data_IF_172117458477
#
_entry.id   IF_172117458477
#
_cell.length_a   1.000
_cell.length_b   1.000
_cell.length_c   1.000
_cell.angle_alpha   90.00
_cell.angle_beta   90.00
_cell.angle_gamma   90.00
#
_symmetry.space_group_name_H-M   'P 1'
#
loop_
_entity.id
_entity.type
_entity.pdbx_description
1 polymer ?
#
# COMPACT_ATOMS: atom_id res chain seq x y z
N UNK A 1 -50.75 -11.10 49.86
CA UNK A 1 -50.65 -11.00 48.61
C UNK A 1 -49.32 -10.52 48.53
N UNK A 2 -48.65 -10.93 47.59
CA UNK A 2 -47.95 -10.62 46.19
C UNK A 2 -46.60 -10.94 46.71
N UNK A 3 -45.80 -11.66 46.70
CA UNK A 3 -44.65 -12.26 44.96
C UNK A 3 -43.28 -11.86 45.08
N UNK A 4 -41.95 -12.73 45.19
CA UNK A 4 -41.67 -13.16 43.85
C UNK A 4 -40.73 -12.32 43.34
N UNK A 5 -39.71 -11.71 42.79
CA UNK A 5 -38.85 -12.62 42.54
C UNK A 5 -37.28 -11.78 42.44
N UNK A 6 -36.19 -12.66 42.64
CA UNK A 6 -34.80 -12.20 42.12
C UNK A 6 -34.62 -11.98 40.66
N UNK A 7 -33.53 -11.67 40.33
CA UNK A 7 -32.60 -11.84 38.95
C UNK A 7 -32.98 -10.76 38.06
N UNK A 8 -32.09 -9.61 37.77
CA UNK A 8 -31.66 -9.08 36.47
C UNK A 8 -30.29 -9.33 36.30
N UNK A 9 -29.24 -10.81 36.11
CA UNK A 9 -27.70 -10.34 35.74
C UNK A 9 -27.92 -9.59 34.18
N UNK A 10 -27.25 -8.47 34.65
CA UNK A 10 -27.37 -7.59 33.25
C UNK A 10 -26.08 -8.25 32.33
N UNK A 11 -26.57 -9.62 31.74
CA UNK A 11 -25.69 -10.01 30.59
C UNK A 11 -25.03 -9.20 29.80
N UNK A 12 -23.78 -8.53 29.85
CA UNK A 12 -23.03 -7.77 29.22
C UNK A 12 -22.45 -8.66 27.88
N UNK A 13 -23.39 -8.47 27.01
CA UNK A 13 -23.12 -8.97 25.73
C UNK A 13 -21.35 -8.16 24.78
N UNK A 14 -20.62 -8.36 25.24
CA UNK A 14 -19.42 -8.32 24.76
C UNK A 14 -19.66 -8.81 23.13
N UNK A 15 -19.97 -7.00 22.33
CA UNK A 15 -19.53 -7.11 21.19
C UNK A 15 -18.36 -7.63 20.64
N UNK A 16 -17.93 -8.80 20.71
CA UNK A 16 -16.86 -9.25 19.63
C UNK A 16 -17.13 -8.68 18.29
N UNK A 17 -16.13 -7.66 18.11
CA UNK A 17 -16.11 -7.23 16.93
C UNK A 17 -15.44 -8.75 16.00
N UNK A 18 -16.66 -9.15 15.01
CA UNK A 18 -15.95 -9.98 14.23
C UNK A 18 -15.17 -9.16 13.11
N UNK A 19 -13.33 -9.68 13.31
CA UNK A 19 -12.62 -9.37 11.94
C UNK A 19 -13.28 -10.31 11.30
N UNK A 20 -13.81 -9.62 10.01
CA UNK A 20 -13.98 -10.76 9.16
C UNK A 20 -13.27 -11.48 8.49
N UNK A 21 -12.89 -13.17 8.81
CA UNK A 21 -12.06 -13.88 8.38
C UNK A 21 -11.47 -13.69 6.91
N UNK A 22 -10.36 -13.24 6.55
CA UNK A 22 -10.42 -13.02 4.38
C UNK A 22 -10.74 -14.41 4.51
N UNK A 23 -11.52 -14.71 3.29
CA UNK A 23 -11.66 -15.83 2.91
C UNK A 23 -11.88 -15.63 1.02
N UNK A 24 -11.12 -16.26 0.67
CA UNK A 24 -10.91 -16.46 -0.89
C UNK A 24 -10.77 -18.05 -1.72
N UNK A 25 -12.27 -17.77 -1.85
CA UNK A 25 -12.52 -19.35 -2.70
C UNK A 25 -11.79 -19.61 -4.35
N UNK A 26 -11.40 -20.80 -4.33
CA UNK A 26 -9.95 -21.04 -5.37
C UNK A 26 -10.80 -22.18 -5.93
N UNK A 27 -10.50 -22.92 -6.82
CA UNK A 27 -10.79 -24.27 -7.62
C UNK A 27 -9.77 -25.33 -6.45
N UNK A 28 -9.23 -24.94 -6.07
CA UNK A 28 -7.94 -26.10 -5.33
C UNK A 28 -8.64 -26.24 -3.48
N UNK A 29 -9.28 -25.17 -3.47
CA UNK A 29 -9.92 -24.97 -1.85
C UNK A 29 -9.40 -23.62 -1.63
N UNK A 30 -10.19 -23.37 -0.37
CA UNK A 30 -10.35 -22.04 0.62
C UNK A 30 -8.85 -21.41 0.74
N UNK A 31 -8.81 -20.54 0.58
CA UNK A 31 -7.62 -19.19 1.10
C UNK A 31 -8.06 -18.98 2.27
N UNK A 32 -7.84 -18.96 3.35
CA UNK A 32 -7.77 -18.08 4.74
C UNK A 32 -6.67 -17.77 5.45
N UNK A 33 -6.87 -16.28 6.00
CA UNK A 33 -5.78 -15.56 6.67
C UNK A 33 -6.13 -15.85 7.97
N UNK A 34 -5.26 -16.57 9.18
CA UNK A 34 -5.45 -16.19 10.58
C UNK A 34 -4.41 -15.93 11.39
N UNK A 35 -4.58 -15.66 12.52
CA UNK A 35 -3.61 -15.14 13.45
C UNK A 35 -2.79 -16.38 13.66
N UNK A 36 -1.88 -16.36 13.67
CA UNK A 36 -0.70 -17.37 14.73
C UNK A 36 -1.23 -17.22 16.38
N UNK A 37 -1.04 -16.08 16.71
CA UNK A 37 -1.71 -15.99 17.92
C UNK A 37 -3.04 -15.30 18.09
N UNK A 38 -3.81 -15.72 18.68
CA UNK A 38 -5.51 -14.98 18.24
C UNK A 38 -5.37 -13.93 19.11
N UNK A 39 -4.62 -14.10 20.77
CA UNK A 39 -4.86 -12.92 21.80
C UNK A 39 -3.84 -11.43 20.94
N UNK A 40 -2.93 -11.73 19.74
CA UNK A 40 -2.60 -10.69 19.47
C UNK A 40 -3.59 -10.16 18.18
N UNK A 41 -4.19 -11.16 17.69
CA UNK A 41 -5.24 -10.96 16.35
C UNK A 41 -4.78 -10.07 15.25
N UNK A 42 -3.77 -10.42 14.90
CA UNK A 42 -2.82 -10.16 13.30
C UNK A 42 -2.96 -11.18 12.58
N UNK A 43 -3.32 -11.07 11.65
CA UNK A 43 -3.49 -12.03 10.64
C UNK A 43 -2.50 -12.69 9.96
N UNK A 44 -1.11 -12.95 10.10
CA UNK A 44 0.20 -13.61 9.71
C UNK A 44 -0.12 -14.68 9.11
N UNK A 45 -0.98 -15.42 9.11
CA UNK A 45 -0.63 -17.01 8.60
C UNK A 45 -1.39 -17.24 7.59
N UNK A 46 -1.11 -17.95 6.45
CA UNK A 46 -1.95 -18.08 5.10
C UNK A 46 -2.22 -19.39 5.47
N UNK A 47 -3.76 -20.03 4.94
CA UNK A 47 -4.10 -21.66 5.25
C UNK A 47 -4.80 -21.81 3.85
N UNK A 48 -4.79 -22.89 3.47
CA UNK A 48 -4.92 -23.63 2.51
C UNK A 48 -5.84 -24.81 3.10
N UNK A 49 -7.34 -24.39 3.20
CA UNK A 49 -7.99 -25.48 3.90
C UNK A 49 -7.61 -25.75 5.22
N UNK A 50 -6.39 -27.17 5.88
CA UNK A 50 -6.48 -27.40 6.78
C UNK A 50 -4.58 -26.69 7.26
N UNK A 51 -4.38 -26.75 5.70
CA UNK A 51 -2.86 -26.62 5.46
C UNK A 51 -2.29 -25.60 5.55
N UNK A 52 -1.33 -24.89 6.47
CA UNK A 52 -0.50 -23.84 6.71
C UNK A 52 0.39 -23.55 4.99
N UNK A 53 0.49 -22.83 4.23
CA UNK A 53 1.37 -22.58 3.15
C UNK A 53 2.25 -21.51 3.70
N UNK A 54 1.97 -20.63 4.37
CA UNK A 54 2.23 -19.86 4.49
C UNK A 54 2.76 -18.87 5.77
N UNK A 55 3.39 -18.43 6.36
CA UNK A 55 3.50 -17.66 7.99
C UNK A 55 4.43 -16.47 7.68
N UNK A 56 4.50 -15.23 8.16
CA UNK A 56 5.09 -14.24 8.67
C UNK A 56 4.84 -13.38 9.79
N UNK A 57 5.32 -13.70 10.66
CA UNK A 57 5.22 -13.25 12.26
C UNK A 57 5.31 -11.86 12.29
N UNK A 58 4.89 -10.94 12.89
CA UNK A 58 4.75 -9.96 13.17
C UNK A 58 4.53 -8.43 11.87
N UNK A 59 3.94 -9.61 10.75
CA UNK A 59 3.10 -9.03 9.69
C UNK A 59 1.82 -9.47 9.43
N UNK A 60 0.98 -8.45 9.16
CA UNK A 60 -0.30 -8.62 8.44
C UNK A 60 -0.19 -8.85 6.96
N UNK A 61 -0.81 -9.71 6.73
CA UNK A 61 -0.83 -10.38 5.58
C UNK A 61 -2.75 -9.88 5.01
N UNK A 62 -2.65 -9.75 3.81
CA UNK A 62 -3.87 -9.38 2.68
C UNK A 62 -4.09 -10.06 1.86
N UNK A 63 -5.25 -10.60 1.67
CA UNK A 63 -5.52 -11.44 0.56
C UNK A 63 -6.61 -10.45 -0.54
N UNK A 64 -6.09 -9.99 -1.89
CA UNK A 64 -6.41 -9.14 -2.33
C UNK A 64 -7.52 -9.62 -3.89
N UNK A 65 -6.89 -10.48 -4.64
CA UNK A 65 -7.69 -11.30 -5.14
C UNK A 65 -7.48 -12.12 -6.59
N UNK A 66 -8.72 -13.32 -6.32
CA UNK A 66 -7.86 -14.59 -7.41
C UNK A 66 -8.55 -13.97 -8.83
N UNK A 67 -7.31 -14.30 -9.87
CA UNK A 67 -7.72 -14.64 -11.48
C UNK A 67 -7.14 -16.14 -11.15
N UNK A 68 -8.07 -16.39 -12.92
CA UNK A 68 -7.97 -18.14 -13.27
C UNK A 68 -7.01 -17.92 -14.30
N UNK A 69 -5.90 -18.25 -14.72
CA UNK A 69 -4.96 -18.41 -15.71
C UNK A 69 -4.99 -20.05 -16.48
N UNK A 70 -5.46 -20.05 -17.15
CA UNK A 70 -5.90 -21.52 -17.71
C UNK A 70 -6.52 -22.48 -16.48
N UNK A 71 -5.86 -23.61 -16.59
CA UNK A 71 -5.58 -24.03 -15.25
C UNK A 71 -5.30 -23.87 -14.10
N UNK A 72 -4.86 -22.90 -13.83
CA UNK A 72 -3.99 -22.28 -12.69
C UNK A 72 -5.16 -21.34 -11.44
N UNK A 73 -5.39 -20.96 -10.72
CA UNK A 73 -5.73 -20.02 -9.51
C UNK A 73 -4.42 -19.17 -9.22
N UNK A 74 -4.76 -17.80 -9.50
CA UNK A 74 -3.46 -17.06 -9.07
C UNK A 74 -3.98 -16.29 -8.04
N UNK A 75 -3.55 -16.25 -6.77
CA UNK A 75 -3.94 -15.05 -5.55
C UNK A 75 -2.44 -13.88 -5.25
N UNK A 76 -3.51 -13.33 -5.37
CA UNK A 76 -2.38 -11.70 -5.03
C UNK A 76 -2.58 -11.46 -3.82
N UNK A 77 -1.23 -11.73 -2.79
CA UNK A 77 -0.78 -11.42 -1.54
C UNK A 77 -0.26 -10.59 -0.86
N UNK A 78 -0.92 -9.47 0.14
CA UNK A 78 0.42 -8.94 0.30
C UNK A 78 0.61 -9.08 1.95
N UNK A 79 1.84 -8.18 2.58
CA UNK A 79 2.69 -8.52 3.69
C UNK A 79 3.06 -7.00 3.47
N UNK A 80 2.55 -6.76 5.32
CA UNK A 80 2.67 -5.12 5.80
C UNK A 80 3.05 -5.76 7.04
N UNK A 81 4.05 -4.69 7.77
CA UNK A 81 4.03 -4.72 8.72
C UNK A 81 3.21 -3.63 10.22
N UNK A 82 2.12 -2.99 9.73
CA UNK A 82 1.09 -2.98 9.83
C UNK A 82 1.02 -1.41 11.08
N UNK A 83 2.50 -1.13 11.18
CA UNK A 83 2.19 0.44 11.76
C UNK A 83 2.71 1.70 10.75
N UNK A 84 2.45 2.46 11.03
CA UNK A 84 2.73 3.68 10.76
C UNK A 84 3.65 4.08 9.95
N UNK A 85 4.89 3.54 10.88
CA UNK A 85 5.93 3.77 9.82
C UNK A 85 6.47 2.81 8.18
N UNK A 86 5.20 1.61 8.38
CA UNK A 86 5.64 0.62 7.32
C UNK A 86 5.04 1.53 6.03
N UNK A 87 6.16 0.99 5.53
CA UNK A 87 6.06 0.50 3.76
C UNK A 87 4.72 0.12 3.38
N UNK A 88 4.37 0.34 1.93
CA UNK A 88 3.25 -0.26 1.11
C UNK A 88 3.66 -2.13 1.52
N UNK A 89 2.53 -2.83 0.88
CA UNK A 89 2.64 -4.24 1.15
C UNK A 89 4.15 -4.40 0.19
N UNK A 90 4.53 -5.68 0.67
CA UNK A 90 5.33 -6.65 0.04
C UNK A 90 4.53 -7.83 -0.56
N UNK A 91 4.64 -7.80 -2.06
CA UNK A 91 3.56 -8.34 -2.67
C UNK A 91 3.90 -9.92 -3.13
N UNK A 92 2.97 -10.92 -3.03
CA UNK A 92 3.47 -12.30 -3.69
C UNK A 92 2.23 -12.89 -4.56
N UNK A 93 2.61 -13.75 -5.26
CA UNK A 93 1.25 -14.64 -5.92
C UNK A 93 1.26 -15.70 -4.81
N UNK A 94 0.13 -16.31 -4.89
CA UNK A 94 -0.56 -17.55 -4.42
C UNK A 94 -0.55 -18.31 -5.65
N UNK A 95 0.01 -19.36 -6.26
CA UNK A 95 -0.31 -20.05 -7.36
C UNK A 95 -0.50 -21.81 -7.01
N UNK A 96 -1.90 -21.91 -7.26
CA UNK A 96 -2.38 -23.43 -7.38
C UNK A 96 -2.85 -24.00 -8.37
N UNK A 97 -2.32 -24.97 -8.78
CA UNK A 97 -2.39 -26.19 -9.99
C UNK A 97 -2.94 -27.55 -9.77
N UNK A 98 -3.47 -27.92 -11.01
CA UNK A 98 -4.15 -29.40 -10.73
C UNK A 98 -2.54 -30.23 -10.57
N UNK A 99 -2.53 -31.21 -10.03
CA UNK A 99 -1.28 -32.55 -9.65
C UNK A 99 0.14 -31.48 -9.19
N UNK A 100 0.04 -29.81 -8.95
CA UNK A 100 0.83 -29.06 -8.12
C UNK A 100 0.75 -28.49 -6.29
N UNK A 101 1.78 -29.23 -5.88
CA UNK A 101 1.60 -28.37 -4.87
C UNK A 101 1.54 -26.79 -4.89
N UNK A 102 1.01 -25.92 -3.92
CA UNK A 102 0.94 -24.91 -3.99
C UNK A 102 2.19 -23.88 -4.32
N UNK A 103 2.44 -22.92 -5.09
CA UNK A 103 3.38 -22.18 -4.54
C UNK A 103 3.51 -20.98 -4.37
N UNK A 104 3.84 -20.22 -3.73
CA UNK A 104 4.54 -18.85 -3.80
C UNK A 104 5.78 -18.20 -4.19
N UNK A 105 5.43 -17.07 -4.74
CA UNK A 105 6.29 -16.55 -6.04
C UNK A 105 6.55 -14.93 -5.64
N UNK A 106 7.52 -14.69 -4.76
CA UNK A 106 8.07 -13.08 -4.33
C UNK A 106 8.74 -12.84 -5.84
N UNK A 107 9.24 -11.23 -5.26
CA UNK A 107 10.24 -10.96 -6.18
C UNK A 107 10.42 -9.33 -5.33
N UNK A 108 12.30 -9.50 -5.30
CA UNK A 108 12.58 -8.18 -4.20
C UNK A 108 11.78 -6.87 -4.60
N UNK A 109 11.24 -6.36 -6.18
CA UNK A 109 10.56 -5.22 -6.35
C UNK A 109 9.03 -5.50 -6.61
N UNK A 110 8.46 -6.41 -6.07
CA UNK A 110 7.20 -6.68 -6.34
C UNK A 110 6.38 -6.00 -5.23
N UNK A 111 6.80 -4.51 -5.22
CA UNK A 111 6.17 -3.41 -4.39
C UNK A 111 5.41 -2.23 -5.07
N UNK A 112 4.62 -1.16 -4.21
CA UNK A 112 4.40 -0.60 -4.78
C UNK A 112 4.87 0.86 -4.23
N UNK A 113 5.06 1.97 -4.69
CA UNK A 113 5.32 3.36 -3.98
C UNK A 113 4.43 3.88 -3.63
N UNK A 114 2.98 3.90 -3.90
CA UNK A 114 2.41 4.80 -3.81
C UNK A 114 1.17 4.13 -3.23
N UNK A 115 1.03 2.82 -2.79
CA UNK A 115 -0.40 1.61 -2.89
C UNK A 115 -0.98 1.61 -3.82
N UNK A 116 -0.50 1.86 -4.82
CA UNK A 116 -1.00 1.36 -6.52
C UNK A 116 -0.82 -0.13 -6.53
N UNK A 117 -1.96 -1.21 -6.75
CA UNK A 117 -2.09 -2.28 -6.77
C UNK A 117 -3.44 -2.45 -7.83
N UNK A 118 -3.10 -2.45 -9.04
CA UNK A 118 -4.05 -2.42 -10.08
C UNK A 118 -3.70 -3.70 -11.14
N UNK A 119 -4.50 -4.87 -10.52
CA UNK A 119 -3.99 -6.20 -11.18
C UNK A 119 -5.36 -6.39 -12.46
N UNK A 120 -4.84 -6.83 -13.37
CA UNK A 120 -5.36 -7.51 -14.88
C UNK A 120 -5.15 -8.72 -15.53
N UNK A 121 -5.90 -9.60 -16.06
CA UNK A 121 -5.94 -10.61 -16.21
C UNK A 121 -6.88 -11.16 -17.25
N UNK A 122 -6.23 -11.65 -18.14
CA UNK A 122 -6.65 -11.82 -19.60
C UNK A 122 -6.99 -13.74 -20.05
N UNK A 123 -6.47 -14.08 -19.02
CA UNK A 123 -7.07 -15.73 -18.86
C UNK A 123 -5.83 -16.67 -18.93
N UNK A 124 -4.35 -16.00 -19.93
CA UNK A 124 -3.37 -16.24 -20.33
C UNK A 124 -2.20 -15.58 -19.03
N UNK A 125 -2.34 -14.59 -18.91
CA UNK A 125 -1.48 -13.60 -17.72
C UNK A 125 -2.09 -12.70 -17.18
N UNK A 126 -1.76 -12.35 -15.86
CA UNK A 126 -1.81 -11.97 -14.88
C UNK A 126 -0.78 -10.51 -15.20
N UNK A 127 -1.07 -9.10 -15.24
CA UNK A 127 -0.42 -8.03 -15.21
C UNK A 127 -1.46 -6.98 -13.95
N UNK A 128 -0.47 -6.87 -13.44
CA UNK A 128 -0.30 -5.59 -12.00
C UNK A 128 0.59 -4.23 -12.57
N UNK A 129 -0.37 -3.22 -12.34
CA UNK A 129 -0.12 -1.75 -12.12
C UNK A 129 0.41 -1.83 -11.33
N UNK A 130 2.24 -1.29 -10.48
CA UNK A 130 2.22 -0.96 -9.47
C UNK A 130 2.42 0.80 -8.97
N UNK A 131 1.82 1.08 -10.44
CA UNK A 131 2.15 2.89 -10.11
C UNK A 131 3.48 3.31 -10.98
N UNK A 132 4.17 4.15 -10.01
CA UNK A 132 5.64 4.52 -10.73
C UNK A 132 6.38 4.36 -9.91
N UNK A 133 7.96 4.07 -10.39
CA UNK A 133 9.15 3.81 -9.78
C UNK A 133 10.27 4.30 -10.86
N UNK A 134 11.19 5.29 -10.65
CA UNK A 134 11.81 6.10 -11.00
C UNK A 134 10.90 7.09 -12.67
N UNK A 135 10.08 7.70 -12.26
CA UNK A 135 9.28 8.10 -13.44
C UNK A 135 9.22 7.18 -14.84
N UNK A 136 8.58 5.90 -14.55
CA UNK A 136 8.76 5.07 -15.07
C UNK A 136 7.28 4.33 -14.28
N UNK A 137 6.55 4.19 -15.29
CA UNK A 137 5.28 2.82 -14.76
C UNK A 137 5.53 1.67 -14.54
N UNK A 138 5.66 0.91 -13.30
CA UNK A 138 6.34 -0.10 -12.99
C UNK A 138 5.00 -1.28 -12.73
N UNK A 139 5.56 -2.20 -13.79
CA UNK A 139 4.37 -3.38 -14.14
C UNK A 139 5.00 -4.93 -13.43
N UNK A 140 4.15 -5.19 -12.58
CA UNK A 140 4.50 -6.97 -12.38
C UNK A 140 3.77 -7.74 -13.58
N UNK A 141 4.41 -8.65 -14.06
CA UNK A 141 3.76 -9.46 -15.34
C UNK A 141 4.51 -11.25 -14.88
N UNK A 142 3.11 -11.63 -14.41
CA UNK A 142 3.05 -12.91 -14.32
C UNK A 142 2.41 -13.86 -15.78
N UNK A 143 3.09 -14.68 -16.37
CA UNK A 143 2.87 -15.72 -17.34
C UNK A 143 2.02 -16.74 -17.29
N UNK A 144 2.03 -17.04 -16.28
CA UNK A 144 1.76 -18.61 -15.88
C UNK A 144 2.94 -19.60 -15.25
N UNK A 145 4.07 -19.24 -15.12
CA UNK A 145 5.35 -19.50 -14.79
C UNK A 145 6.02 -18.53 -14.14
N UNK A 146 6.31 -17.75 -14.73
CA UNK A 146 7.51 -16.79 -14.42
C UNK A 146 7.18 -15.64 -13.86
N UNK A 147 7.47 -14.63 -12.43
CA UNK A 147 6.86 -13.37 -12.42
C UNK A 147 8.27 -12.21 -12.58
N UNK A 148 7.78 -11.31 -13.34
CA UNK A 148 8.70 -10.46 -14.28
C UNK A 148 8.34 -9.11 -13.26
N UNK A 149 9.20 -7.76 -13.15
CA UNK A 149 9.25 -6.99 -12.70
C UNK A 149 9.29 -5.85 -14.05
N UNK A 150 8.95 -4.84 -14.62
CA UNK A 150 9.33 -4.13 -15.50
C UNK A 150 8.62 -2.49 -15.27
N UNK A 151 9.84 -1.74 -15.84
CA UNK A 151 9.35 -0.58 -15.92
C UNK A 151 9.56 0.43 -17.32
N UNK A 152 8.12 0.46 -17.75
CA UNK A 152 7.89 0.75 -19.01
C UNK A 152 7.92 2.44 -19.02
N UNK A 153 8.73 3.21 -20.13
CA UNK A 153 8.83 4.55 -20.36
C UNK A 153 7.41 5.11 -20.65
N UNK A 154 6.87 6.41 -20.08
CA UNK A 154 5.71 7.02 -19.93
C UNK A 154 6.07 8.23 -20.29
N UNK A 155 5.02 8.92 -21.06
CA UNK A 155 5.12 10.10 -21.48
C UNK A 155 4.78 11.43 -20.38
N UNK A 156 5.48 12.01 -19.59
CA UNK A 156 5.12 12.76 -18.17
C UNK A 156 4.07 13.87 -18.75
N UNK A 157 3.32 13.55 -18.31
CA UNK A 157 1.90 14.27 -17.88
C UNK A 157 1.78 15.35 -16.63
N UNK A 158 1.44 16.40 -16.71
CA UNK A 158 1.11 16.92 -15.12
C UNK A 158 0.80 16.17 -13.96
N UNK A 159 0.57 16.37 -12.92
CA UNK A 159 0.47 15.86 -11.47
C UNK A 159 -1.33 16.04 -11.84
N UNK A 160 -2.54 14.52 -11.41
CA UNK A 160 -3.41 15.01 -11.36
C UNK A 160 -3.87 16.14 -9.98
N UNK A 161 -5.26 16.99 -10.00
CA UNK A 161 -5.49 17.84 -9.11
C UNK A 161 -5.39 17.44 -7.82
N UNK A 162 -5.52 16.10 -7.75
CA UNK A 162 -5.66 15.68 -5.81
C UNK A 162 -4.16 15.36 -5.47
N UNK A 163 -3.10 14.84 -5.94
CA UNK A 163 -2.11 15.05 -5.76
C UNK A 163 -1.70 16.06 -5.12
N UNK A 164 -1.34 16.78 -6.88
CA UNK A 164 -0.99 18.62 -6.44
C UNK A 164 -1.27 19.06 -5.32
N UNK A 165 -2.66 18.98 -5.19
CA UNK A 165 -3.48 19.66 -3.72
C UNK A 165 -2.75 18.93 -2.48
N UNK A 166 -2.74 17.61 -2.64
CA UNK A 166 -2.12 16.77 -1.14
C UNK A 166 -0.54 17.60 -1.30
N UNK A 167 0.16 17.37 -2.41
CA UNK A 167 1.69 17.87 -2.10
C UNK A 167 1.45 19.34 -1.83
N UNK A 168 0.69 19.83 -2.10
CA UNK A 168 0.62 21.62 -1.59
C UNK A 168 0.52 21.98 -0.31
N UNK A 169 -0.55 20.97 0.36
CA UNK A 169 -1.27 20.77 1.67
C UNK A 169 -0.12 20.47 2.64
N UNK A 170 1.21 19.97 1.84
CA UNK A 170 1.84 19.44 3.53
C UNK A 170 3.49 20.33 2.88
N UNK A 171 3.53 21.24 1.86
CA UNK A 171 4.46 22.12 1.28
C UNK A 171 4.69 22.71 2.43
N UNK A 172 3.31 22.86 3.54
CA UNK A 172 3.61 23.76 4.55
C UNK A 172 4.50 23.11 5.70
N UNK A 173 4.40 22.06 5.65
CA UNK A 173 5.81 21.86 6.56
C UNK A 173 7.18 22.16 5.79
N UNK A 174 7.25 22.81 4.73
CA UNK A 174 8.42 22.92 4.82
C UNK A 174 8.49 24.72 5.53
N UNK A 175 7.56 25.81 5.91
CA UNK A 175 7.44 26.30 7.07
C UNK A 175 7.87 26.55 8.02
N UNK A 176 7.27 24.71 8.47
CA UNK A 176 7.57 24.35 9.99
C UNK A 176 8.95 23.53 10.24
N UNK A 177 9.94 23.52 9.15
CA UNK A 177 11.38 23.25 9.47
C UNK A 177 11.95 23.78 10.02
N UNK A 178 11.42 25.42 9.86
CA UNK A 178 12.61 26.67 10.00
C UNK A 178 12.95 26.52 11.62
N UNK A 179 11.85 26.13 12.22
CA UNK A 179 11.62 25.69 13.86
C UNK A 179 12.86 24.65 14.38
N UNK A 180 12.97 23.80 13.55
CA UNK A 180 14.06 22.85 14.14
C UNK A 180 15.08 22.47 13.22
N UNK A 181 15.03 23.32 12.09
CA UNK A 181 16.79 23.60 10.99
C UNK A 181 16.65 24.59 10.67
N UNK A 182 17.61 25.78 11.48
CA UNK A 182 17.67 26.76 10.95
C UNK A 182 18.50 27.37 9.63
N UNK A 183 18.90 26.22 9.39
CA UNK A 183 19.73 26.17 8.49
C UNK A 183 18.70 26.06 6.68
N UNK A 184 18.03 25.33 7.20
CA UNK A 184 17.39 25.33 5.90
C UNK A 184 17.38 24.21 4.94
N UNK A 185 18.78 23.25 4.96
CA UNK A 185 19.01 22.88 4.08
C UNK A 185 18.40 21.68 3.07
N UNK A 186 17.55 21.33 4.21
CA UNK A 186 17.08 20.05 3.98
C UNK A 186 15.69 20.01 4.45
N UNK A 187 15.10 21.25 4.38
CA UNK A 187 14.00 21.23 5.24
C UNK A 187 12.62 19.96 5.22
N UNK A 188 12.72 19.24 3.93
CA UNK A 188 11.84 18.46 4.35
C UNK A 188 12.65 16.78 4.93
N UNK A 189 13.64 16.87 5.59
CA UNK A 189 14.06 15.92 6.46
C UNK A 189 13.49 15.95 7.93
N UNK A 190 12.84 17.37 7.86
CA UNK A 190 11.83 17.46 9.48
C UNK A 190 10.51 17.10 9.51
N UNK A 191 9.71 16.17 7.78
CA UNK A 191 8.77 16.33 8.12
C UNK A 191 8.48 14.64 8.74
N UNK A 192 6.91 14.61 9.14
CA UNK A 192 6.86 13.71 9.40
C UNK A 192 6.31 12.27 8.72
N UNK A 193 6.95 11.04 9.06
CA UNK A 193 7.34 9.70 8.41
C UNK A 193 6.01 9.65 7.67
N UNK A 194 4.69 9.91 7.64
CA UNK A 194 3.70 9.89 6.60
C UNK A 194 4.02 10.78 5.55
N UNK A 195 4.20 11.77 5.62
CA UNK A 195 4.51 13.31 4.93
C UNK A 195 5.94 12.74 3.77
N UNK A 196 7.04 12.33 4.60
CA UNK A 196 8.26 11.87 3.81
C UNK A 196 7.76 10.99 2.94
N UNK A 197 7.26 10.13 3.43
CA UNK A 197 6.93 8.93 2.61
C UNK A 197 6.25 9.37 1.01
N UNK A 198 4.78 9.81 1.53
CA UNK A 198 3.86 10.50 0.62
C UNK A 198 4.53 11.12 -0.37
N UNK A 199 5.54 12.11 -0.11
CA UNK A 199 6.14 13.04 -1.28
C UNK A 199 7.48 12.34 -1.99
N UNK A 200 7.95 10.89 -1.20
CA UNK A 200 8.87 10.44 -1.82
C UNK A 200 7.97 9.59 -2.73
N UNK A 201 7.13 9.00 -2.47
CA UNK A 201 5.80 8.15 -3.43
C UNK A 201 6.23 9.18 -4.75
N UNK A 202 5.47 10.23 -4.00
CA UNK A 202 5.08 11.62 -5.52
C UNK A 202 6.43 11.62 -6.33
N UNK A 203 7.40 11.70 -5.84
CA UNK A 203 8.64 12.09 -6.43
C UNK A 203 8.83 10.79 -7.61
N UNK A 204 8.54 9.93 -7.12
CA UNK A 204 8.24 8.60 -8.39
C UNK A 204 7.22 9.13 -9.54
N UNK A 205 6.24 9.90 -9.61
CA UNK A 205 5.23 10.59 -10.46
C UNK A 205 6.02 11.49 -11.54
N UNK A 206 5.63 10.92 -13.04
CA UNK A 206 6.50 11.44 -14.25
C UNK A 206 6.54 13.16 -13.94
N UNK A 207 5.24 13.84 -13.81
CA UNK A 207 4.81 14.77 -13.72
C UNK A 207 5.58 15.82 -12.45
N UNK A 208 5.68 15.21 -11.87
CA UNK A 208 5.69 15.77 -10.47
C UNK A 208 7.91 16.46 -10.62
N UNK A 209 7.25 17.67 -10.50
CA UNK A 209 9.59 18.52 -10.32
C UNK A 209 10.01 18.46 -9.17
N UNK A 210 10.44 17.26 -8.72
CA UNK A 210 11.01 17.09 -7.48
C UNK A 210 12.11 18.51 -7.13
N UNK A 211 13.31 18.51 -8.33
CA UNK A 211 14.00 19.94 -8.19
C UNK A 211 13.05 21.29 -8.19
N UNK A 212 12.32 21.68 -8.37
CA UNK A 212 11.38 22.53 -8.12
C UNK A 212 10.84 22.49 -6.75
N UNK A 213 10.34 21.34 -6.71
CA UNK A 213 9.94 21.63 -5.18
C UNK A 213 10.64 21.67 -4.08
N UNK A 214 12.33 20.78 -4.28
CA UNK A 214 12.90 21.11 -3.26
C UNK A 214 13.80 22.81 -3.44
N UNK A 215 13.72 23.45 -4.09
CA UNK A 215 13.90 25.00 -3.98
C UNK A 215 13.14 25.63 -3.27
N UNK A 216 11.73 25.38 -4.21
CA UNK A 216 10.87 26.06 -2.91
C UNK A 216 10.65 26.10 -1.45
N UNK A 217 11.08 24.98 -1.25
CA UNK A 217 10.71 24.68 -0.13
C UNK A 217 11.68 24.58 0.70
N UNK A 218 12.77 25.32 0.59
CA UNK A 218 14.15 26.07 0.96
C UNK A 218 13.73 27.15 0.93
N UNK A 219 12.93 27.76 0.37
CA UNK A 219 12.74 29.16 -0.09
C UNK A 219 11.57 29.44 0.77
N UNK A 220 10.27 28.65 1.19
CA UNK A 220 9.66 28.44 1.96
C UNK A 220 10.39 28.44 3.48
N UNK A 221 11.04 27.79 3.91
CA UNK A 221 11.79 27.60 5.14
C UNK A 221 12.69 28.83 5.59
N UNK A 222 13.44 29.53 4.38
CA UNK A 222 14.03 30.47 4.60
C UNK A 222 12.95 31.89 4.95
N UNK A 223 12.11 31.91 4.07
CA UNK A 223 11.21 33.36 4.38
C UNK A 223 10.03 32.92 5.28
N UNK A 224 9.69 31.62 5.92
CA UNK A 224 8.64 31.40 6.46
C UNK A 224 7.19 31.80 6.28
N UNK A 225 6.98 31.39 4.72
CA UNK A 225 6.04 31.69 3.91
C UNK A 225 5.82 30.64 2.87
N UNK A 226 4.51 30.67 3.10
CA UNK A 226 3.78 29.62 1.83
C UNK A 226 4.06 30.12 0.53
N UNK A 227 4.07 29.75 -0.37
CA UNK A 227 4.02 30.19 -2.03
C UNK A 227 2.40 29.80 -2.48
N UNK A 228 1.65 31.04 -2.71
CA UNK A 228 0.51 30.82 -3.20
C UNK A 228 0.22 29.08 -4.27
N UNK A 229 -1.24 28.68 -4.21
CA UNK A 229 -1.10 27.40 -4.62
C UNK A 229 -0.81 27.58 -6.06
N UNK A 230 -1.25 28.54 -7.00
CA UNK A 230 -1.09 28.70 -8.32
C UNK A 230 0.19 28.53 -8.92
N UNK A 231 1.12 29.38 -7.98
CA UNK A 231 2.33 29.08 -8.39
C UNK A 231 3.23 27.57 -8.21
N UNK A 232 2.80 27.19 -7.11
CA UNK A 232 3.21 25.94 -6.56
C UNK A 232 2.83 25.05 -7.50
N UNK A 233 1.53 24.75 -7.98
CA UNK A 233 1.04 24.04 -9.32
C UNK A 233 1.50 23.78 -10.64
N UNK A 234 1.92 25.28 -10.94
CA UNK A 234 2.71 25.37 -12.38
C UNK A 234 4.27 25.14 -11.75
N UNK A 235 5.01 25.48 -10.76
CA UNK A 235 6.19 24.98 -10.86
C UNK A 235 6.38 23.30 -10.58
N UNK A 236 5.78 23.01 -9.66
CA UNK A 236 5.74 21.74 -8.95
C UNK A 236 5.09 20.34 -10.03
N UNK A 237 3.82 20.93 -10.12
CA UNK A 237 2.94 19.27 -10.50
C UNK A 237 3.07 19.53 -12.11
N UNK A 238 2.94 20.71 -12.82
CA UNK A 238 3.56 20.92 -14.01
C UNK A 238 1.82 21.49 -14.98
N UNK A 239 1.18 22.34 -13.99
CA UNK A 239 -0.53 22.23 -14.17
C UNK A 239 -0.55 23.95 -14.90
N UNK A 240 -1.22 23.88 -15.65
CA UNK A 240 -1.64 25.36 -16.15
C UNK A 240 -2.00 26.32 -15.45
#
# INVERSE_FOLDING_TARGET
MKALAPLALACLLLAAGSQAEALLKTRYGTLRLVPSDPELGISDTLMLGKRQLWREEAYHLNLYQRFELGTQDVVLLGSNCGGTGCPNDDLSLVVLAPGQGPRIIGHKHFYSNDGTVNPQANGKQLVIDLGFENRKRKLAVYDGSTLKIELAAVTARPLNAADCKWTYEYAAGCVEAAQSDVSCRSPQDTFPGVTYRGVAAIAHQPGFKTGNFDKLCVNMCKTRQLVNYNTFRKAVCGQP
#
